data_IF_027611428629
#
_entry.id   IF_027611428629
#
_cell.length_a   1.000
_cell.length_b   1.000
_cell.length_c   1.000
_cell.angle_alpha   90.00
_cell.angle_beta   90.00
_cell.angle_gamma   90.00
#
_symmetry.space_group_name_H-M   'P 1'
#
loop_
_entity.id
_entity.type
_entity.pdbx_description
1 polymer ?
#
# COMPACT_ATOMS: atom_id res chain seq x y z
N UNK A 1 98.86 3.73 -39.41
CA UNK A 1 99.87 3.87 -40.82
C UNK A 1 99.34 2.03 -41.83
N UNK A 2 98.57 2.52 -42.54
CA UNK A 2 98.51 0.96 -43.57
C UNK A 2 98.05 -0.03 -42.66
N UNK A 3 97.62 -1.40 -43.30
CA UNK A 3 97.13 -1.36 -44.50
C UNK A 3 95.59 -2.09 -44.75
N UNK A 4 95.09 -1.68 -45.50
CA UNK A 4 93.62 -2.48 -46.59
C UNK A 4 93.67 -3.80 -45.98
N UNK A 5 92.78 -4.66 -46.24
CA UNK A 5 91.61 -5.60 -47.20
C UNK A 5 90.54 -5.45 -46.82
N UNK A 6 89.85 -5.52 -48.30
CA UNK A 6 88.67 -5.40 -48.58
C UNK A 6 88.15 -7.09 -48.65
N UNK A 7 87.00 -7.41 -48.17
CA UNK A 7 86.18 -8.32 -48.60
C UNK A 7 84.64 -8.18 -48.59
N UNK A 8 84.10 -8.09 -49.69
CA UNK A 8 82.64 -8.62 -50.69
C UNK A 8 81.68 -8.36 -49.61
N UNK A 9 80.60 -8.02 -50.07
CA UNK A 9 79.51 -8.05 -49.63
C UNK A 9 78.13 -9.22 -49.61
N UNK A 10 77.19 -8.89 -48.70
CA UNK A 10 75.75 -9.86 -48.53
C UNK A 10 74.72 -9.03 -48.21
N UNK A 11 74.19 -9.02 -49.46
CA UNK A 11 72.55 -7.70 -49.38
C UNK A 11 71.94 -8.84 -48.76
N UNK A 12 71.60 -8.20 -48.01
CA UNK A 12 69.16 -8.78 -47.90
C UNK A 12 68.61 -7.51 -47.29
N UNK A 13 68.24 -7.51 -48.15
CA UNK A 13 66.43 -6.55 -48.36
C UNK A 13 65.86 -6.33 -46.50
N UNK A 14 65.79 -4.80 -46.73
CA UNK A 14 64.76 -4.48 -45.86
C UNK A 14 63.33 -4.54 -46.05
N UNK A 15 62.01 -5.26 -45.01
CA UNK A 15 60.85 -5.14 -45.88
C UNK A 15 60.27 -4.53 -44.20
N UNK A 16 59.86 -3.29 -44.82
CA UNK A 16 59.14 -2.72 -43.44
C UNK A 16 57.74 -3.49 -43.05
N UNK A 17 58.05 -3.28 -41.86
CA UNK A 17 56.88 -3.76 -41.15
C UNK A 17 55.77 -2.47 -40.55
N UNK A 18 54.36 -3.09 -41.42
CA UNK A 18 53.02 -2.36 -40.88
C UNK A 18 52.35 -2.46 -39.51
N UNK A 19 52.47 -1.39 -38.70
CA UNK A 19 51.67 -1.78 -37.38
C UNK A 19 50.07 -1.43 -37.67
N UNK A 20 49.10 -2.36 -37.94
CA UNK A 20 47.83 -2.23 -37.92
C UNK A 20 47.34 -2.23 -36.09
N UNK A 21 46.79 -0.42 -36.63
CA UNK A 21 46.29 0.06 -35.25
C UNK A 21 44.87 -0.64 -34.82
N UNK A 22 44.41 -1.66 -34.45
CA UNK A 22 42.79 -1.92 -34.36
C UNK A 22 42.14 -0.84 -33.32
N UNK A 23 41.34 -0.07 -33.68
CA UNK A 23 40.53 0.50 -32.79
C UNK A 23 39.40 0.03 -32.03
N UNK A 24 39.72 -0.61 -31.05
CA UNK A 24 38.53 -1.27 -30.32
C UNK A 24 36.93 -0.29 -29.96
N UNK A 25 36.16 0.24 -30.78
CA UNK A 25 35.35 0.97 -30.79
C UNK A 25 34.54 0.01 -29.04
N UNK A 26 34.43 0.44 -28.23
CA UNK A 26 33.23 0.04 -26.99
C UNK A 26 31.94 0.23 -26.89
N UNK A 27 31.46 -0.45 -27.15
CA UNK A 27 29.81 -0.13 -27.57
C UNK A 27 29.41 -0.46 -26.12
N UNK A 28 28.96 1.14 -25.71
CA UNK A 28 28.27 1.17 -24.57
C UNK A 28 26.81 0.54 -24.61
N UNK A 29 26.74 -0.48 -24.23
CA UNK A 29 25.12 -0.87 -24.28
C UNK A 29 24.15 -0.47 -23.17
N UNK A 30 23.83 0.56 -23.16
CA UNK A 30 23.10 1.80 -22.28
C UNK A 30 21.84 0.73 -22.03
N UNK A 31 22.21 -0.06 -20.40
CA UNK A 31 21.09 -0.82 -20.75
C UNK A 31 19.82 -0.50 -19.68
N UNK A 32 19.06 -0.13 -20.59
CA UNK A 32 17.36 0.04 -19.92
C UNK A 32 16.97 -0.95 -18.56
N UNK A 33 17.35 -0.66 -17.84
CA UNK A 33 16.85 -0.80 -16.75
C UNK A 33 15.51 -0.85 -16.22
N UNK A 34 14.68 -1.95 -17.25
CA UNK A 34 13.39 -1.98 -17.12
C UNK A 34 12.61 -2.47 -15.78
N UNK A 35 12.43 -1.14 -14.92
CA UNK A 35 11.89 -1.33 -13.59
C UNK A 35 10.97 -2.84 -13.34
N UNK A 36 11.40 -3.44 -12.93
CA UNK A 36 10.98 -4.82 -12.52
C UNK A 36 9.36 -4.56 -11.58
N UNK A 37 8.70 -5.39 -11.75
CA UNK A 37 7.80 -5.46 -10.99
C UNK A 37 8.10 -5.95 -9.54
N UNK A 38 8.52 -5.27 -8.60
CA UNK A 38 8.42 -6.20 -6.92
C UNK A 38 7.81 -6.95 -6.37
N UNK A 39 7.32 -8.05 -7.84
CA UNK A 39 6.17 -9.29 -6.75
C UNK A 39 6.52 -9.68 -5.66
N UNK A 40 6.15 -9.34 -4.80
CA UNK A 40 6.53 -9.14 -3.26
C UNK A 40 5.18 -9.82 -1.95
N UNK A 41 5.58 -10.63 -1.58
CA UNK A 41 4.29 -10.66 -0.42
C UNK A 41 4.33 -9.23 0.26
N UNK A 42 2.87 -9.18 0.78
CA UNK A 42 2.60 -8.03 1.67
C UNK A 42 2.81 -8.75 3.20
N UNK A 43 3.26 -7.56 3.82
CA UNK A 43 3.51 -7.92 5.17
C UNK A 43 2.02 -7.79 5.93
N UNK A 44 2.07 -8.41 6.79
CA UNK A 44 0.92 -8.10 8.46
C UNK A 44 1.75 -6.63 9.15
N UNK A 45 0.89 -5.94 9.23
CA UNK A 45 1.25 -4.49 10.07
C UNK A 45 0.68 -4.46 11.50
N UNK A 46 1.25 -4.43 12.41
CA UNK A 46 1.24 -3.98 13.82
C UNK A 46 0.99 -2.55 13.96
N UNK A 47 -0.15 -1.81 14.61
CA UNK A 47 -0.68 -0.68 14.43
C UNK A 47 -0.82 0.14 15.86
N UNK A 48 -0.25 0.68 16.01
CA UNK A 48 -0.11 1.66 17.26
C UNK A 48 -0.52 2.86 17.02
N UNK A 49 -1.91 3.85 18.11
CA UNK A 49 -2.06 5.29 18.11
C UNK A 49 -0.77 5.71 18.63
N UNK A 50 -0.74 7.07 18.04
CA UNK A 50 0.57 7.79 17.99
C UNK A 50 -0.05 9.36 18.14
N UNK A 51 0.73 10.49 18.90
CA UNK A 51 0.40 11.21 19.51
C UNK A 51 1.81 12.59 18.78
N UNK A 52 1.69 13.46 18.03
CA UNK A 52 2.84 14.58 17.97
C UNK A 52 3.81 14.41 19.44
N UNK A 53 4.66 14.95 19.34
CA UNK A 53 5.63 15.19 20.22
C UNK A 53 5.15 16.56 20.92
N UNK A 54 5.21 16.52 22.18
CA UNK A 54 5.44 18.19 23.26
C UNK A 54 6.30 18.62 22.57
N UNK A 55 5.44 20.16 21.92
CA UNK A 55 6.68 21.34 21.88
C UNK A 55 7.10 21.24 19.82
N UNK A 56 6.50 20.12 19.23
CA UNK A 56 6.71 20.14 17.73
C UNK A 56 5.25 20.90 16.83
N UNK A 57 5.74 21.08 15.86
CA UNK A 57 4.43 21.91 15.34
C UNK A 57 3.50 20.58 15.06
N UNK A 58 2.13 21.29 15.20
CA UNK A 58 0.73 20.94 14.90
C UNK A 58 1.05 20.18 13.62
N UNK A 59 0.13 19.26 13.11
CA UNK A 59 -0.04 18.65 11.91
C UNK A 59 -1.00 19.38 11.15
N UNK A 60 -1.12 20.10 10.34
CA UNK A 60 -1.85 20.97 9.41
C UNK A 60 -2.64 20.07 8.57
N UNK A 61 -4.01 20.69 8.22
CA UNK A 61 -4.61 19.44 7.01
C UNK A 61 -4.34 19.77 5.88
N UNK A 62 -4.31 18.81 5.41
CA UNK A 62 -3.92 18.56 3.67
C UNK A 62 -4.62 18.53 2.87
N UNK A 63 -5.12 19.68 2.33
CA UNK A 63 -5.94 19.12 1.03
C UNK A 63 -5.77 19.12 -0.32
N UNK A 64 -6.89 18.49 -1.25
CA UNK A 64 -6.62 18.42 -2.49
C UNK A 64 -5.77 16.72 -2.99
N UNK A 65 -6.28 15.87 -1.71
CA UNK A 65 -5.81 14.58 -2.26
C UNK A 65 -6.75 13.61 -2.54
N UNK A 66 -6.61 13.61 -3.81
CA UNK A 66 -7.29 12.17 -4.80
C UNK A 66 -6.84 10.82 -4.22
N UNK A 67 -7.83 10.10 -4.03
CA UNK A 67 -7.92 8.43 -3.74
C UNK A 67 -8.48 7.98 -4.78
N UNK A 68 -7.89 7.20 -5.80
CA UNK A 68 -8.76 6.10 -6.22
C UNK A 68 -8.89 4.81 -5.97
N UNK A 69 -9.33 3.94 -5.94
CA UNK A 69 -9.53 2.29 -5.68
C UNK A 69 -10.89 1.65 -6.21
N UNK A 70 -10.91 0.60 -5.86
CA UNK A 70 -11.71 -0.48 -6.74
C UNK A 70 -13.66 0.03 -6.43
N UNK A 71 -13.42 0.87 -5.00
CA UNK A 71 -15.00 1.22 -4.90
C UNK A 71 -14.91 2.76 -5.28
N UNK A 72 -14.10 3.85 -4.92
CA UNK A 72 -14.66 5.49 -5.40
C UNK A 72 -12.93 6.32 -5.83
N UNK A 73 -13.69 7.17 -6.64
CA UNK A 73 -12.61 8.53 -6.66
C UNK A 73 -12.87 9.69 -6.31
N UNK A 74 -12.23 9.77 -5.02
CA UNK A 74 -12.65 10.66 -4.22
C UNK A 74 -11.53 11.77 -3.75
N UNK A 75 -11.48 13.27 -3.89
CA UNK A 75 -10.92 14.12 -3.10
C UNK A 75 -10.99 14.43 -1.64
N UNK A 76 -9.89 14.11 -0.78
CA UNK A 76 -9.93 14.41 0.56
C UNK A 76 -9.31 15.29 1.13
N UNK A 77 -9.66 16.17 2.44
CA UNK A 77 -8.99 16.56 3.21
C UNK A 77 -7.96 15.72 4.15
N UNK A 78 -6.75 15.24 4.06
CA UNK A 78 -6.32 14.54 5.11
C UNK A 78 -5.97 15.90 6.66
N UNK A 79 -6.56 14.91 7.68
CA UNK A 79 -6.82 15.59 9.16
C UNK A 79 -6.00 15.59 9.94
N UNK A 80 -5.93 14.39 10.18
CA UNK A 80 -4.25 14.36 11.37
C UNK A 80 -4.17 12.85 11.55
N UNK A 81 -2.98 12.94 11.60
CA UNK A 81 -2.42 11.39 11.94
C UNK A 81 -3.01 10.20 13.01
N UNK A 82 -2.90 8.99 13.00
CA UNK A 82 -3.83 8.33 14.02
C UNK A 82 -2.69 7.36 14.45
N UNK A 83 -2.47 6.35 13.30
CA UNK A 83 -0.98 5.59 13.65
C UNK A 83 -0.18 5.23 13.20
N UNK A 84 0.83 4.79 13.70
CA UNK A 84 2.16 4.21 12.89
C UNK A 84 1.80 2.70 12.82
N UNK A 85 2.02 2.22 11.78
CA UNK A 85 1.68 0.28 11.61
C UNK A 85 3.15 0.19 11.34
N UNK A 86 3.72 -0.99 11.97
CA UNK A 86 5.11 -1.61 11.50
C UNK A 86 4.94 -3.01 10.64
N UNK A 87 5.69 -3.09 10.15
CA UNK A 87 5.76 -4.35 9.44
C UNK A 87 5.95 -5.73 10.96
N UNK A 88 5.03 -6.99 10.81
CA UNK A 88 4.90 -7.63 11.86
C UNK A 88 4.87 -9.11 11.64
N UNK A 89 5.55 -9.95 12.57
CA UNK A 89 5.39 -11.52 12.51
C UNK A 89 4.29 -11.62 13.37
N UNK A 90 3.22 -12.68 12.85
CA UNK A 90 2.03 -13.41 13.44
C UNK A 90 2.34 -14.08 13.09
N UNK A 91 2.13 -15.30 14.28
CA UNK A 91 2.21 -16.52 14.39
C UNK A 91 3.66 -17.00 14.15
N UNK A 92 4.95 -16.07 14.05
CA UNK A 92 6.39 -16.64 13.58
C UNK A 92 6.49 -17.02 11.94
N UNK A 93 5.60 -16.00 11.49
CA UNK A 93 5.55 -15.96 9.65
C UNK A 93 6.64 -15.07 9.48
N UNK A 94 7.40 -15.24 8.37
CA UNK A 94 8.55 -14.36 8.49
C UNK A 94 8.06 -12.63 8.25
N UNK A 95 8.93 -12.02 8.53
CA UNK A 95 8.77 -10.14 8.02
C UNK A 95 9.35 -10.42 6.26
N UNK A 96 8.73 -9.87 5.14
CA UNK A 96 9.24 -9.41 3.93
C UNK A 96 9.89 -8.27 3.26
N UNK A 97 9.68 -7.26 4.27
CA UNK A 97 9.73 -6.00 4.14
C UNK A 97 9.80 -5.09 5.51
N UNK A 98 11.27 -5.19 6.03
CA UNK A 98 10.88 -4.75 7.39
C UNK A 98 10.96 -2.84 7.56
N UNK A 99 11.44 -2.60 6.67
CA UNK A 99 11.95 -0.87 6.60
C UNK A 99 10.57 -0.23 5.66
N UNK A 100 9.79 -0.67 5.10
CA UNK A 100 8.43 0.02 4.81
C UNK A 100 7.24 -0.24 5.58
N UNK A 101 7.30 1.04 6.70
CA UNK A 101 5.86 1.24 7.45
C UNK A 101 4.76 1.62 6.88
N UNK A 102 3.38 1.72 7.87
CA UNK A 102 2.29 2.00 7.36
C UNK A 102 2.58 3.53 8.30
N UNK A 103 1.83 4.93 7.72
CA UNK A 103 1.25 5.50 8.44
C UNK A 103 -0.29 5.94 8.40
N UNK A 104 -1.06 5.82 9.39
CA UNK A 104 -2.31 5.84 9.54
C UNK A 104 -3.00 7.73 9.22
N UNK A 105 -3.70 8.12 8.59
CA UNK A 105 -3.97 9.37 8.52
C UNK A 105 -5.73 9.38 8.63
N UNK A 106 -6.34 10.38 9.42
CA UNK A 106 -7.38 10.52 8.68
C UNK A 106 -8.13 11.63 7.85
N UNK A 107 -8.98 10.74 7.11
CA UNK A 107 -9.49 11.63 5.45
C UNK A 107 -10.99 12.15 5.50
N UNK A 108 -11.18 13.35 5.41
CA UNK A 108 -12.26 13.57 5.04
C UNK A 108 -12.69 14.12 4.15
N UNK A 109 -13.88 13.27 3.04
CA UNK A 109 -14.09 14.22 2.02
C UNK A 109 -14.47 15.57 1.62
N UNK A 110 -14.12 16.32 0.60
CA UNK A 110 -14.18 17.82 0.57
C UNK A 110 -15.62 18.39 0.18
N UNK A 111 -16.04 19.53 0.52
CA UNK A 111 -17.81 19.45 0.66
C UNK A 111 -17.87 19.16 -1.15
N UNK A 112 -19.31 18.94 -0.66
CA UNK A 112 -20.01 18.38 -2.62
C UNK A 112 -19.70 17.60 -3.25
N UNK A 113 -18.51 16.61 -2.58
CA UNK A 113 -18.13 14.92 -3.04
C UNK A 113 -19.22 14.45 -3.11
N UNK A 114 -19.65 13.41 -4.20
CA UNK A 114 -20.42 12.32 -5.08
C UNK A 114 -20.91 11.65 -3.46
N UNK A 115 -22.07 11.31 -3.41
CA UNK A 115 -22.45 10.62 -2.39
C UNK A 115 -21.82 9.30 -2.00
N UNK A 116 -21.39 8.85 -0.75
CA UNK A 116 -20.79 7.33 -0.59
C UNK A 116 -22.01 6.30 -0.99
N UNK A 117 -21.19 5.32 -1.82
CA UNK A 117 -22.45 4.19 -2.00
C UNK A 117 -21.85 2.86 -1.20
N UNK A 118 -23.01 2.39 -0.13
CA UNK A 118 -22.44 1.22 -0.01
C UNK A 118 -21.99 -0.07 -0.50
N UNK A 119 -21.22 -0.55 -0.16
CA UNK A 119 -20.35 -2.05 -1.03
C UNK A 119 -20.78 -3.06 -0.02
N UNK A 120 -20.74 -4.25 -0.88
CA UNK A 120 -20.45 -5.61 -0.13
C UNK A 120 -19.65 -6.17 -0.60
N UNK A 121 -18.51 -6.92 0.01
CA UNK A 121 -17.05 -7.44 -0.15
C UNK A 121 -17.17 -8.50 0.50
N UNK A 122 -16.96 -10.41 -0.28
CA UNK A 122 -16.08 -11.17 0.62
C UNK A 122 -15.08 -11.14 0.31
N UNK A 123 -14.54 -10.76 1.49
CA UNK A 123 -12.99 -10.75 2.38
C UNK A 123 -12.40 -12.04 2.96
N UNK A 124 -11.36 -12.43 2.23
CA UNK A 124 -10.44 -13.88 2.43
C UNK A 124 -9.04 -13.37 2.81
N UNK A 125 -8.90 -13.88 4.30
CA UNK A 125 -7.67 -14.07 4.74
C UNK A 125 -7.36 -15.10 5.18
N UNK A 126 -6.00 -15.36 6.26
CA UNK A 126 -5.89 -16.48 7.05
C UNK A 126 -7.08 -16.75 8.17
N UNK A 127 -7.59 -15.67 8.57
CA UNK A 127 -8.78 -15.80 9.49
C UNK A 127 -9.83 -15.78 8.74
N UNK A 128 -10.71 -16.04 7.95
CA UNK A 128 -12.00 -15.94 6.86
C UNK A 128 -11.67 -17.04 5.65
N UNK A 129 -10.96 -17.94 6.07
CA UNK A 129 -10.37 -19.26 4.63
C UNK A 129 -12.02 -18.84 3.68
N UNK A 130 -13.29 -19.05 4.74
CA UNK A 130 -14.54 -19.40 3.72
C UNK A 130 -14.79 -17.98 3.18
N UNK A 131 -14.00 -16.57 3.52
CA UNK A 131 -14.62 -15.43 3.14
C UNK A 131 -15.50 -15.26 4.32
N UNK A 132 -15.45 -13.55 4.68
CA UNK A 132 -16.10 -12.44 5.39
C UNK A 132 -17.06 -11.66 4.62
N UNK A 133 -17.99 -11.49 4.75
CA UNK A 133 -18.91 -10.62 4.03
C UNK A 133 -18.59 -9.23 5.09
N UNK A 134 -18.41 -8.04 4.26
CA UNK A 134 -17.98 -6.49 4.71
C UNK A 134 -19.13 -5.97 4.04
N UNK A 135 -19.45 -5.42 4.79
CA UNK A 135 -20.36 -4.06 4.05
C UNK A 135 -19.37 -2.72 4.53
N UNK A 136 -19.32 -2.38 3.64
CA UNK A 136 -18.30 -0.42 3.29
C UNK A 136 -19.26 0.70 2.40
N UNK A 137 -18.44 1.79 3.02
CA UNK A 137 -19.29 3.20 2.04
C UNK A 137 -18.62 4.08 1.74
N UNK A 138 -17.73 4.34 2.84
CA UNK A 138 -16.41 5.89 1.88
C UNK A 138 -15.39 5.48 3.34
N UNK A 139 -14.44 5.83 1.94
CA UNK A 139 -12.99 5.72 3.37
C UNK A 139 -12.69 6.91 3.91
N UNK A 140 -12.47 6.83 5.52
CA UNK A 140 -12.18 7.58 6.45
C UNK A 140 -10.81 7.16 6.88
N UNK A 141 -9.74 6.62 6.36
CA UNK A 141 -8.60 6.24 6.56
C UNK A 141 -7.50 6.35 5.25
N UNK A 142 -6.30 6.82 5.37
CA UNK A 142 -5.47 6.92 4.23
C UNK A 142 -4.18 6.04 5.09
N UNK A 143 -4.20 5.05 4.70
CA UNK A 143 -2.75 4.41 5.04
C UNK A 143 -1.33 4.64 4.02
N UNK A 144 -0.42 5.59 4.52
CA UNK A 144 1.01 5.88 3.36
C UNK A 144 2.09 4.99 3.98
N UNK A 145 2.35 4.53 3.15
CA UNK A 145 4.17 4.22 3.04
C UNK A 145 4.77 5.20 3.68
N UNK A 146 6.06 4.94 4.70
CA UNK A 146 6.42 5.70 5.44
C UNK A 146 7.36 5.07 5.94
N UNK A 147 8.45 5.67 5.73
CA UNK A 147 9.92 5.49 6.65
C UNK A 147 10.17 5.76 7.82
N UNK A 148 10.02 5.24 9.10
CA UNK A 148 10.43 5.20 10.20
C UNK A 148 11.87 4.82 11.11
N UNK A 149 12.16 5.33 12.27
CA UNK A 149 13.43 5.44 12.82
C UNK A 149 12.96 5.33 14.01
N UNK A 150 13.11 4.93 15.22
CA UNK A 150 13.32 4.40 16.69
C UNK A 150 14.01 5.89 17.19
N UNK A 151 13.54 6.86 18.42
CA UNK A 151 13.84 7.72 18.74
C UNK A 151 13.55 9.05 17.88
N UNK A 152 14.56 10.27 18.15
CA UNK A 152 14.40 11.41 17.33
C UNK A 152 14.99 11.68 15.41
N UNK A 153 15.58 10.40 15.62
CA UNK A 153 16.29 11.21 13.88
C UNK A 153 15.24 10.52 13.09
N UNK A 154 14.77 11.62 11.89
CA UNK A 154 14.17 11.85 11.48
C UNK A 154 15.23 11.06 9.61
N UNK A 155 14.25 9.80 9.69
CA UNK A 155 14.98 8.92 8.24
C UNK A 155 14.68 9.98 6.85
N UNK A 156 15.14 10.02 5.69
CA UNK A 156 14.71 10.18 4.29
C UNK A 156 13.34 9.77 4.23
N UNK A 157 12.38 10.77 3.52
CA UNK A 157 10.93 9.85 3.21
C UNK A 157 11.50 8.86 2.25
N UNK A 158 10.55 7.88 1.90
CA UNK A 158 10.80 6.75 1.42
C UNK A 158 10.53 7.01 -0.27
N UNK A 159 11.48 6.09 -0.98
CA UNK A 159 11.53 6.95 -2.20
C UNK A 159 10.30 5.65 -3.02
N UNK A 160 9.05 6.11 -3.37
CA UNK A 160 7.86 4.97 -3.97
C UNK A 160 8.59 3.80 -5.52
N UNK A 161 9.97 3.86 -6.01
CA UNK A 161 10.01 3.19 -6.35
C UNK A 161 10.55 1.73 -5.82
N UNK A 162 11.37 1.88 -4.59
CA UNK A 162 12.22 1.43 -3.78
C UNK A 162 11.29 0.26 -2.79
N UNK A 163 9.98 0.49 -2.68
CA UNK A 163 9.44 -0.98 -1.93
C UNK A 163 8.36 -1.23 -2.53
N UNK A 164 7.19 -2.24 -2.39
CA UNK A 164 6.45 -2.60 -3.07
C UNK A 164 5.20 -2.36 -2.83
N UNK A 165 4.95 -1.92 -0.80
CA UNK A 165 3.77 -1.41 -0.50
C UNK A 165 2.96 -0.26 -0.99
N UNK A 166 1.91 -0.47 -1.16
CA UNK A 166 1.03 0.93 -1.94
C UNK A 166 0.38 1.72 -0.08
N UNK A 167 -0.18 2.45 -0.88
CA UNK A 167 -1.59 3.38 -0.08
C UNK A 167 -2.59 2.68 -0.34
N UNK A 168 -3.16 2.72 1.06
CA UNK A 168 -4.51 2.46 1.27
C UNK A 168 -5.52 3.31 1.66
N UNK A 169 -6.28 3.08 0.91
CA UNK A 169 -7.86 3.95 1.13
C UNK A 169 -8.83 2.69 2.06
N UNK A 170 -9.28 3.41 3.48
CA UNK A 170 -9.46 1.90 4.71
C UNK A 170 -10.79 2.74 4.69
N UNK A 171 -11.80 1.99 4.61
CA UNK A 171 -13.61 2.07 4.84
C UNK A 171 -13.50 0.88 6.09
N UNK A 172 -14.35 1.56 6.84
CA UNK A 172 -15.17 1.20 7.61
C UNK A 172 -15.80 -0.78 7.17
N UNK A 173 -15.38 -1.44 8.44
CA UNK A 173 -15.81 -2.58 8.16
C UNK A 173 -17.60 -2.78 8.88
N UNK A 174 -18.28 -2.94 8.39
CA UNK A 174 -19.38 -3.76 9.11
C UNK A 174 -20.04 -5.09 9.16
N UNK A 175 -20.84 -6.05 9.42
CA UNK A 175 -20.76 -7.24 9.17
C UNK A 175 -22.24 -6.74 8.21
N UNK A 176 -22.80 -7.63 7.78
CA UNK A 176 -24.31 -7.57 6.89
C UNK A 176 -25.39 -7.59 8.10
N UNK A 177 -26.50 -6.93 7.87
CA UNK A 177 -27.63 -6.50 8.53
C UNK A 177 -28.13 -7.82 9.42
N UNK A 178 -27.82 -7.95 10.50
CA UNK A 178 -28.70 -9.15 11.18
C UNK A 178 -27.18 -9.80 11.99
N UNK A 179 -26.12 -10.05 11.29
CA UNK A 179 -25.00 -10.74 11.33
C UNK A 179 -24.15 -9.93 12.78
N UNK A 180 -22.71 -10.74 12.95
CA UNK A 180 -21.95 -9.86 13.73
C UNK A 180 -20.70 -10.64 13.33
N UNK A 181 -19.43 -10.05 13.69
CA UNK A 181 -18.15 -10.30 13.63
C UNK A 181 -17.78 -11.46 14.58
N UNK A 182 -17.08 -12.43 14.42
CA UNK A 182 -16.99 -13.34 15.66
C UNK A 182 -15.28 -12.64 15.66
N UNK A 183 -15.15 -13.24 17.27
CA UNK A 183 -13.43 -11.92 17.55
C UNK A 183 -12.70 -13.55 17.62
N UNK A 184 -11.55 -13.40 17.15
CA UNK A 184 -10.83 -14.49 16.89
C UNK A 184 -9.37 -14.00 18.15
N UNK A 185 -9.01 -15.29 18.79
CA UNK A 185 -8.63 -15.20 19.96
C UNK A 185 -6.96 -15.37 19.78
N UNK A 186 -6.22 -14.80 21.18
CA UNK A 186 -4.73 -15.56 21.09
C UNK A 186 -3.93 -15.52 19.99
N UNK A 187 -3.86 -14.11 19.31
CA UNK A 187 -3.18 -14.44 18.29
C UNK A 187 -1.91 -14.08 18.29
N UNK A 188 -0.50 -14.25 17.95
CA UNK A 188 0.12 -14.34 18.73
C UNK A 188 1.21 -13.13 18.01
N UNK A 189 1.33 -11.91 18.03
CA UNK A 189 1.94 -11.27 17.06
C UNK A 189 3.22 -10.21 17.69
N UNK A 190 4.26 -10.13 17.07
CA UNK A 190 5.73 -9.56 17.58
C UNK A 190 6.62 -8.70 16.45
N UNK A 191 6.69 -7.41 16.60
CA UNK A 191 7.21 -6.37 16.08
C UNK A 191 8.19 -5.87 16.30
N UNK A 192 8.52 -4.59 15.78
CA UNK A 192 9.93 -4.03 15.93
C UNK A 192 9.67 -3.01 17.23
N UNK A 193 9.03 -2.74 17.89
CA UNK A 193 8.54 -2.04 19.18
C UNK A 193 8.31 -3.34 20.74
N UNK A 194 7.74 -4.16 20.12
CA UNK A 194 7.48 -5.46 21.45
C UNK A 194 7.86 -6.63 21.67
N UNK A 195 8.23 -7.51 22.83
CA UNK A 195 8.36 -8.99 23.22
C UNK A 195 7.28 -9.23 22.47
N UNK A 196 7.02 -10.35 22.18
CA UNK A 196 5.96 -11.30 21.53
C UNK A 196 4.74 -10.94 22.30
N UNK A 197 3.36 -10.80 22.23
CA UNK A 197 2.13 -10.65 22.70
C UNK A 197 1.07 -11.41 22.27
N UNK A 198 0.04 -12.01 22.89
CA UNK A 198 -1.13 -12.07 22.05
C UNK A 198 -2.40 -11.23 21.95
N UNK A 199 -3.14 -11.43 21.44
CA UNK A 199 -4.30 -10.44 20.71
C UNK A 199 -5.34 -11.18 20.70
N UNK A 200 -6.50 -10.43 21.26
CA UNK A 200 -8.07 -10.51 20.25
C UNK A 200 -7.92 -9.78 19.27
N UNK A 201 -8.51 -10.38 18.33
CA UNK A 201 -8.62 -9.31 17.07
C UNK A 201 -10.35 -9.61 16.48
N UNK A 202 -10.99 -8.59 16.20
CA UNK A 202 -12.03 -8.28 15.85
C UNK A 202 -12.30 -7.49 14.27
N UNK A 203 -12.75 -7.77 13.16
CA UNK A 203 -12.31 -6.91 12.06
C UNK A 203 -13.60 -5.45 12.10
N UNK A 204 -12.19 -4.58 11.26
CA UNK A 204 -12.34 -2.98 11.95
C UNK A 204 -12.42 -2.32 10.79
N UNK A 205 -11.49 -2.68 9.65
CA UNK A 205 -11.08 -1.96 8.57
C UNK A 205 -11.02 -2.75 7.23
N UNK A 206 -11.67 -2.56 6.09
CA UNK A 206 -11.39 -3.32 4.75
C UNK A 206 -10.64 -1.72 4.13
N UNK A 207 -9.51 -2.55 3.64
CA UNK A 207 -7.98 -1.36 3.11
C UNK A 207 -7.96 -1.51 1.87
N UNK A 208 -8.00 -0.91 0.78
CA UNK A 208 -8.16 -1.16 -0.79
C UNK A 208 -6.38 -0.52 -1.06
N UNK A 209 -5.70 -1.14 -1.86
CA UNK A 209 -5.13 -0.76 -2.45
C UNK A 209 -5.67 0.69 -3.56
N UNK A 210 -4.72 1.93 -3.42
CA UNK A 210 -5.32 3.30 -4.14
C UNK A 210 -4.58 3.75 -4.84
N UNK A 211 -4.61 3.86 -5.86
CA UNK A 211 -3.92 5.15 -6.47
C UNK A 211 -4.03 6.51 -6.08
N UNK A 212 -2.88 7.49 -5.71
CA UNK A 212 -2.91 8.99 -5.02
C UNK A 212 -2.19 9.70 -5.71
N UNK A 213 -3.16 10.80 -6.39
CA UNK A 213 -3.20 11.79 -6.28
C UNK A 213 -3.25 13.43 -5.90
N UNK A 214 -1.66 13.66 -5.82
CA UNK A 214 -1.41 15.48 -4.74
C UNK A 214 -0.44 16.04 -5.33
N UNK A 215 -0.99 17.46 -5.67
CA UNK A 215 0.07 18.68 -6.30
C UNK A 215 0.36 18.03 -6.86
N UNK A 216 -0.56 17.46 -8.43
CA UNK A 216 0.26 16.79 -9.82
C UNK A 216 0.89 15.72 -9.47
N UNK A 217 1.62 15.22 -8.19
CA UNK A 217 1.99 13.94 -8.56
C UNK A 217 0.99 12.83 -8.47
N UNK A 218 0.92 11.73 -9.20
CA UNK A 218 0.77 10.30 -9.84
C UNK A 218 0.97 9.39 -9.02
N UNK A 219 0.91 8.63 -7.62
CA UNK A 219 1.19 7.20 -7.48
C UNK A 219 0.40 6.14 -7.75
N UNK A 220 0.57 5.15 -8.19
CA UNK A 220 -0.28 3.93 -9.01
C UNK A 220 0.07 3.10 -8.20
N UNK A 221 -0.90 2.35 -7.46
CA UNK A 221 -1.16 1.06 -6.89
C UNK A 221 -0.24 0.15 -7.93
N UNK A 222 0.81 -0.39 -6.95
CA UNK A 222 1.68 -1.44 -7.61
C UNK A 222 1.30 -2.87 -7.45
N UNK A 223 -0.01 -3.52 -6.78
CA UNK A 223 -0.30 -4.67 -6.19
C UNK A 223 -2.03 -4.59 -6.52
N UNK A 224 -2.83 -3.96 -6.54
CA UNK A 224 -4.28 -4.06 -6.84
C UNK A 224 -4.78 -5.17 -6.71
N UNK A 225 -4.50 -6.29 -6.19
CA UNK A 225 -4.80 -7.10 -5.80
C UNK A 225 -4.87 -8.11 -4.10
N UNK A 226 -3.57 -7.08 -3.70
CA UNK A 226 -3.24 -7.60 -2.59
C UNK A 226 -3.79 -5.98 -1.50
N UNK A 227 -5.16 -6.63 -0.45
CA UNK A 227 -5.81 -5.77 0.02
C UNK A 227 -5.40 -6.14 1.27
N UNK A 228 -5.66 -4.80 2.88
CA UNK A 228 -5.51 -5.65 4.14
C UNK A 228 -6.90 -5.37 4.61
N UNK A 229 -7.43 -6.49 5.79
CA UNK A 229 -8.25 -6.75 6.52
C UNK A 229 -7.52 -6.11 8.16
N UNK A 230 -7.84 -5.39 8.42
CA UNK A 230 -7.48 -4.66 10.00
C UNK A 230 -8.73 -4.51 11.24
N UNK A 231 -7.85 -5.51 12.02
CA UNK A 231 -8.39 -5.71 13.22
C UNK A 231 -8.07 -5.22 14.41
N UNK A 232 -8.85 -4.68 15.15
CA UNK A 232 -9.29 -3.89 16.19
C UNK A 232 -8.09 -5.17 17.25
N UNK A 233 -6.36 -4.73 17.88
CA UNK A 233 -6.11 -5.83 18.27
C UNK A 233 -5.87 -5.71 19.99
N UNK A 234 -6.88 -6.59 20.61
CA UNK A 234 -7.04 -6.02 21.67
C UNK A 234 -6.13 -6.64 22.76
N UNK A 235 -5.20 -6.53 23.53
CA UNK A 235 -4.31 -7.49 24.51
C UNK A 235 -4.89 -8.02 25.17
N UNK A 236 -4.52 -9.71 25.34
CA UNK A 236 -5.11 -10.66 26.28
C UNK A 236 -4.81 -10.45 27.88
N UNK A 237 -5.44 -10.74 28.29
CA UNK A 237 -5.41 -10.58 29.89
C UNK A 237 -4.39 -11.29 30.38
N UNK A 238 -3.47 -10.75 30.97
CA UNK A 238 -2.14 -11.22 31.60
C UNK A 238 -0.51 -10.59 30.49
N UNK A 239 -1.03 -10.51 29.42
CA UNK A 239 0.12 -9.77 28.95
C UNK A 239 0.36 -8.64 29.12
N UNK A 240 2.18 -8.22 29.17
CA UNK A 240 2.44 -7.07 29.78
C UNK A 240 1.79 -5.64 28.83
N UNK A 241 1.89 -4.49 29.86
CA UNK A 241 1.46 -3.34 29.28
C UNK A 241 1.77 -2.59 28.20
N UNK A 242 1.67 -1.65 27.11
CA UNK A 242 2.41 -0.72 25.90
C UNK A 242 3.53 -0.11 26.57
N UNK A 243 4.19 -0.12 26.32
CA UNK A 243 5.33 0.79 26.06
C UNK A 243 5.64 2.25 25.49
N UNK A 244 5.59 3.30 25.66
CA UNK A 244 5.50 3.83 24.60
C UNK A 244 7.26 4.15 24.27
N UNK A 245 7.22 4.67 23.19
CA UNK A 245 7.69 4.50 22.14
C UNK A 245 8.15 5.68 21.75
N UNK A 246 9.36 6.57 21.25
CA UNK A 246 8.91 7.40 20.64
C UNK A 246 9.66 7.06 19.31
N UNK A 247 9.04 8.00 17.99
CA UNK A 247 9.60 7.04 16.82
C UNK A 247 9.83 8.52 15.95
N UNK A 248 10.45 9.10 15.16
CA UNK A 248 10.84 9.47 13.82
C UNK A 248 10.01 8.89 12.79
N UNK A 249 9.08 9.72 12.10
CA UNK A 249 8.91 9.48 10.83
C UNK A 249 8.83 10.17 9.49
N UNK A 250 8.79 10.02 8.43
CA UNK A 250 9.10 10.83 7.11
C UNK A 250 8.14 10.25 5.88
N UNK A 251 7.44 10.51 5.23
CA UNK A 251 7.07 10.88 4.12
C UNK A 251 6.63 11.59 3.23
N UNK A 252 5.69 11.38 2.27
CA UNK A 252 5.71 12.91 0.97
C UNK A 252 4.49 13.92 1.66
N UNK A 253 3.91 13.36 3.03
CA UNK A 253 2.84 14.70 4.15
C UNK A 253 4.07 15.46 5.02
N UNK A 254 5.29 15.11 4.81
CA UNK A 254 6.34 15.37 5.81
C UNK A 254 6.96 15.11 7.27
N UNK A 255 8.21 15.18 7.62
CA UNK A 255 8.69 14.96 9.17
C UNK A 255 7.54 14.76 9.81
N UNK A 256 7.84 13.85 10.77
CA UNK A 256 6.98 14.33 12.19
C UNK A 256 7.91 13.64 13.53
N UNK A 257 7.61 13.68 14.87
CA UNK A 257 8.19 13.14 15.70
C UNK A 257 6.81 12.47 16.71
N UNK A 258 7.03 11.48 16.76
CA UNK A 258 5.77 11.04 17.44
C UNK A 258 5.69 10.22 18.76
N UNK A 259 5.01 9.91 19.63
CA UNK A 259 5.17 8.95 20.45
C UNK A 259 3.59 7.95 20.51
N UNK A 260 4.17 6.54 20.50
CA UNK A 260 3.03 5.02 20.65
C UNK A 260 2.92 5.56 21.86
N UNK A 261 1.05 5.22 22.43
CA UNK A 261 -0.01 5.30 23.34
C UNK A 261 -0.19 3.92 23.45
N UNK A 262 -0.82 3.05 22.67
CA UNK A 262 -1.49 1.62 23.02
C UNK A 262 -1.00 1.23 21.46
N UNK A 263 -1.06 -0.38 21.61
CA UNK A 263 -1.63 -1.32 20.05
C UNK A 263 -2.86 -0.59 19.96
N UNK A 264 -2.98 -0.93 18.72
CA UNK A 264 -4.76 -0.01 18.23
C UNK A 264 -5.45 -1.61 17.19
N UNK A 265 -4.16 -1.56 16.03
CA UNK A 265 -4.60 -2.28 15.28
C UNK A 265 -4.08 -3.40 14.55
N UNK A 266 -4.49 -4.87 14.03
CA UNK A 266 -3.51 -6.21 13.29
C UNK A 266 -3.65 -5.66 11.93
N UNK A 267 -3.30 -5.24 11.04
CA UNK A 267 -3.80 -5.34 9.41
C UNK A 267 -3.19 -6.56 8.94
N UNK A 268 -3.74 -7.30 8.54
CA UNK A 268 -3.25 -8.37 7.74
C UNK A 268 -3.65 -8.73 6.05
N UNK A 269 -2.99 -8.87 5.65
CA UNK A 269 -3.15 -9.46 3.48
C UNK A 269 -4.83 -10.16 3.52
N UNK A 270 -5.25 -9.05 2.87
CA UNK A 270 -6.38 -10.48 2.25
C UNK A 270 -6.63 -10.18 0.73
N UNK A 271 -7.78 -11.15 0.30
CA UNK A 271 -8.14 -10.37 -1.04
C UNK A 271 -9.50 -10.33 -0.85
N UNK A 272 -10.07 -9.50 -2.16
CA UNK A 272 -11.27 -9.00 -1.43
C UNK A 272 -11.67 -9.37 -2.82
N UNK A 273 -13.49 -9.74 -3.06
CA UNK A 273 -14.06 -10.02 -4.02
C UNK A 273 -15.08 -9.08 -3.96
N UNK A 274 -15.88 -8.03 -4.57
CA UNK A 274 -16.99 -7.34 -5.01
C UNK A 274 -18.41 -8.55 -4.57
N UNK A 275 -19.22 -8.87 -3.78
CA UNK A 275 -20.25 -8.98 -4.15
C UNK A 275 -21.41 -8.24 -4.89
N UNK A 276 -21.31 -8.02 -6.00
CA UNK A 276 -21.88 -7.53 -6.84
C UNK A 276 -23.78 -8.21 -6.46
N UNK A 277 -24.52 -6.79 -5.91
CA UNK A 277 -26.13 -7.79 -6.19
C UNK A 277 -26.00 -8.47 -7.30
N UNK A 278 -27.26 -9.56 -7.50
CA UNK A 278 -27.61 -10.33 -8.71
C UNK A 278 -28.37 -9.04 -9.05
N UNK A 279 -28.56 -8.63 -10.16
CA UNK A 279 -28.63 -7.68 -11.00
C UNK A 279 -30.25 -7.69 -11.25
N UNK A 280 -30.97 -6.90 -11.40
CA UNK A 280 -32.68 -7.21 -11.00
C UNK A 280 -33.24 -6.11 -11.48
N UNK A 281 -34.45 -6.07 -12.20
CA UNK A 281 -35.10 -5.14 -12.65
C UNK A 281 -35.63 -4.54 -11.70
N UNK A 282 -35.37 -2.78 -12.28
CA UNK A 282 -35.49 -2.05 -10.92
C UNK A 282 -34.42 -1.26 -10.09
N UNK A 283 -33.17 -2.13 -10.39
CA UNK A 283 -32.09 -1.27 -10.28
C UNK A 283 -31.24 -0.13 -10.16
N UNK A 284 -31.68 0.71 -11.26
CA UNK A 284 -31.39 1.70 -11.37
C UNK A 284 -30.18 1.49 -13.24
N UNK A 285 -29.87 0.33 -13.55
CA UNK A 285 -28.76 -0.34 -14.55
C UNK A 285 -29.30 -1.22 -15.31
N UNK A 286 -29.37 -1.15 -16.43
CA UNK A 286 -29.54 -2.20 -17.71
C UNK A 286 -28.15 -3.25 -17.67
N UNK A 287 -28.05 -3.73 -16.81
CA UNK A 287 -27.26 -5.03 -17.12
C UNK A 287 -27.65 -6.24 -16.61
N UNK A 288 -28.93 -6.42 -17.04
CA UNK A 288 -28.75 -8.69 -17.43
C UNK A 288 -29.44 -8.79 -18.88
N UNK A 289 -28.78 -9.84 -19.02
CA UNK A 289 -28.96 -9.90 -20.55
C UNK A 289 -30.29 -10.61 -21.46
N UNK A 290 -31.74 -10.19 -20.10
CA UNK A 290 -32.69 -9.98 -20.48
C UNK A 290 -33.66 -9.11 -20.15
N UNK A 291 -32.65 -7.94 -20.00
CA UNK A 291 -33.10 -6.54 -19.36
C UNK A 291 -32.73 -5.68 -20.84
N UNK A 292 -33.93 -4.70 -21.02
CA UNK A 292 -33.97 -4.02 -21.93
C UNK A 292 -33.27 -2.50 -21.28
N UNK A 293 -34.56 -2.34 -20.36
CA UNK A 293 -34.78 -1.03 -19.46
C UNK A 293 -34.73 -1.06 -17.68
N UNK A 294 -34.19 -0.38 -17.17
CA UNK A 294 -34.69 -0.39 -15.88
C UNK A 294 -35.20 1.06 -15.58
N UNK A 295 -36.56 0.92 -14.41
CA UNK A 295 -37.00 2.22 -14.20
C UNK A 295 -36.29 3.30 -13.31
N UNK A 296 -37.05 3.99 -12.73
CA UNK A 296 -38.69 4.42 -13.02
C UNK A 296 -39.32 4.77 -14.55
N UNK A 297 -39.98 3.86 -14.70
CA UNK A 297 -41.14 4.05 -15.68
C UNK A 297 -41.64 5.25 -15.50
N UNK A 298 -41.57 5.83 -16.46
CA UNK A 298 -41.95 7.15 -16.82
C UNK A 298 -42.68 7.52 -18.63
N UNK A 299 -42.90 8.28 -18.93
CA UNK A 299 -43.93 8.66 -19.88
C UNK A 299 -43.04 8.49 -21.41
N UNK A 300 -42.10 8.10 -21.34
CA UNK A 300 -41.24 7.55 -22.30
C UNK A 300 -40.79 5.98 -22.34
N UNK A 301 -40.70 4.99 -21.22
CA UNK A 301 -41.14 3.97 -21.51
C UNK A 301 -42.39 3.04 -21.04
N UNK A 302 -43.72 2.98 -21.76
CA UNK A 302 -44.83 2.74 -21.29
C UNK A 302 -44.75 0.81 -21.70
N UNK A 303 -44.87 0.66 -20.49
CA UNK A 303 -44.80 -0.79 -20.70
C UNK A 303 -43.90 -2.05 -21.22
N UNK A 304 -42.56 -1.67 -21.31
CA UNK A 304 -41.27 -2.46 -21.58
C UNK A 304 -40.85 -3.42 -20.20
N UNK A 305 -40.80 -2.55 -19.32
CA UNK A 305 -40.66 -3.03 -17.76
C UNK A 305 -41.62 -4.21 -17.14
N UNK A 306 -42.21 -5.44 -18.29
CA UNK A 306 -43.25 -6.14 -17.63
C UNK A 306 -42.70 -7.39 -17.69
N UNK A 307 -42.67 -7.81 -16.11
CA UNK A 307 -42.16 -9.39 -16.16
C UNK A 307 -42.86 -10.44 -17.17
N UNK A 308 -41.88 -11.15 -17.79
CA UNK A 308 -42.60 -12.16 -17.62
C UNK A 308 -42.17 -13.46 -15.83
#
# INVERSE_FOLDING_TARGET
MGRFFVLREGRKTVKRIAIAVVLLAAIFVASTAKAQVVDGPLDHFACYTVRPLKGTPRFEPIPGVTLRDQFERVTFEVRRPLDICNPARKNDEPVSDAETHLKAYQVKPVRNSEKPIERESLVKDQFHRSGLRVITKRAQILLVPTSKNLGDVVPPPLDPATHAVDHFACYRAKPPKGEKFEKITGVKVEDQFLQSKRYDLLPRWLCNPADKLWLGKVELKKMPQKHLLCYVARRVKGEPKHISRRVAVNNQFGPELLNTIREDMLCIPATKELIDPTPYCGDGAVNQLWEQCDPPDDAWCPGLCLLD
#
